data_IF_562738588217
#
_entry.id   IF_562738588217
#
_cell.length_a   1.000
_cell.length_b   1.000
_cell.length_c   1.000
_cell.angle_alpha   90.00
_cell.angle_beta   90.00
_cell.angle_gamma   90.00
#
_symmetry.space_group_name_H-M   'P 1'
#
loop_
_entity.id
_entity.type
_entity.pdbx_description
1 polymer ?
#
# COMPACT_ATOMS: atom_id res chain seq x y z
N UNK A 1 -4.80 -11.00 -7.86
CA UNK A 1 -4.32 -10.75 -6.54
C UNK A 1 -3.07 -11.42 -6.01
N UNK A 2 -1.80 -11.49 -6.90
CA UNK A 2 -0.55 -12.11 -7.07
C UNK A 2 0.22 -11.30 -5.71
N UNK A 3 0.11 -10.04 -5.61
CA UNK A 3 1.39 -9.04 -5.10
C UNK A 3 1.28 -9.36 -3.73
N UNK A 4 0.03 -9.79 -3.03
CA UNK A 4 -0.40 -9.37 -1.89
C UNK A 4 -1.38 -10.93 -1.05
N UNK A 5 -0.85 -12.01 -1.62
CA UNK A 5 -1.29 -13.51 -1.47
C UNK A 5 0.13 -13.64 -0.89
N UNK A 6 -0.77 -14.54 0.58
CA UNK A 6 0.52 -14.89 1.68
C UNK A 6 1.38 -15.19 0.59
N UNK A 7 2.67 -15.18 1.23
CA UNK A 7 4.22 -15.49 0.72
C UNK A 7 4.54 -14.72 -0.35
N UNK A 8 3.98 -13.54 -0.72
CA UNK A 8 4.55 -12.02 -1.47
C UNK A 8 5.34 -11.45 -0.97
N UNK A 9 6.79 -11.26 -1.28
CA UNK A 9 7.50 -10.20 -0.46
C UNK A 9 6.71 -9.25 0.03
N UNK A 10 6.08 -8.41 -0.73
CA UNK A 10 5.13 -7.38 -0.01
C UNK A 10 4.17 -7.27 1.01
N UNK A 11 3.32 -8.64 0.95
CA UNK A 11 2.18 -9.11 1.90
C UNK A 11 3.73 -8.79 3.19
N UNK A 12 4.46 -10.31 3.37
CA UNK A 12 5.55 -10.66 4.30
C UNK A 12 6.26 -9.08 4.98
N UNK A 13 6.55 -8.43 3.99
CA UNK A 13 7.09 -6.96 4.34
C UNK A 13 5.85 -6.12 5.53
N UNK A 14 4.58 -5.95 4.97
CA UNK A 14 4.21 -5.33 5.75
C UNK A 14 3.15 -6.10 6.87
N UNK A 15 3.17 -7.34 6.74
CA UNK A 15 2.78 -8.24 7.98
C UNK A 15 3.73 -8.02 9.07
N UNK A 16 5.16 -7.84 9.08
CA UNK A 16 5.45 -6.96 9.80
C UNK A 16 5.84 -6.05 10.53
N UNK A 17 5.37 -5.43 10.02
CA UNK A 17 4.79 -3.57 10.28
C UNK A 17 4.23 -3.72 11.75
N UNK A 18 4.86 -3.09 12.71
CA UNK A 18 4.40 -2.96 14.18
C UNK A 18 3.46 -1.88 13.93
N UNK A 19 3.26 -0.83 13.28
CA UNK A 19 2.52 0.76 12.92
C UNK A 19 2.05 0.80 11.60
N UNK A 20 0.57 1.35 11.96
CA UNK A 20 0.20 1.93 10.40
C UNK A 20 1.45 2.57 9.68
N UNK A 21 1.60 3.78 10.22
CA UNK A 21 3.05 4.51 9.34
C UNK A 21 3.76 3.47 9.09
N UNK A 22 4.93 2.69 9.85
CA UNK A 22 5.68 1.44 8.94
C UNK A 22 5.14 1.19 7.81
N UNK A 23 3.74 0.42 7.79
CA UNK A 23 2.86 -0.19 7.08
C UNK A 23 2.86 0.70 5.83
N UNK A 24 2.43 1.65 5.98
CA UNK A 24 2.39 3.08 4.81
C UNK A 24 3.65 3.43 4.38
N UNK A 25 4.67 3.50 4.55
CA UNK A 25 6.23 3.44 4.39
C UNK A 25 6.70 2.45 3.46
N UNK A 26 6.18 1.19 4.40
CA UNK A 26 6.96 -0.39 3.24
C UNK A 26 6.05 -0.03 1.91
N UNK A 27 4.77 0.34 2.20
CA UNK A 27 4.27 0.02 0.86
C UNK A 27 4.14 1.25 -0.34
N UNK A 28 5.11 2.52 0.20
CA UNK A 28 4.99 3.09 -1.16
C UNK A 28 6.63 2.67 -1.50
N UNK A 29 7.44 2.51 -0.57
CA UNK A 29 8.58 2.10 -1.19
C UNK A 29 8.94 0.83 -2.03
N UNK A 30 7.79 -0.19 -1.47
CA UNK A 30 7.53 -1.23 -2.31
C UNK A 30 7.09 -0.60 -4.21
N UNK A 31 6.36 0.28 -3.80
CA UNK A 31 5.19 -0.42 -5.10
C UNK A 31 5.76 1.59 -5.90
N UNK A 32 6.62 2.26 -5.24
CA UNK A 32 6.59 3.89 -5.80
C UNK A 32 8.22 4.07 -5.95
N UNK A 33 8.87 3.65 -4.77
CA UNK A 33 10.49 3.88 -4.25
C UNK A 33 10.68 5.06 -4.00
N UNK A 34 9.97 5.86 -3.23
CA UNK A 34 10.20 6.57 -2.37
C UNK A 34 9.08 6.19 -1.00
N UNK A 35 9.12 7.37 -0.40
CA UNK A 35 8.31 7.44 1.28
C UNK A 35 7.62 8.59 0.60
N UNK A 36 6.00 8.39 1.14
CA UNK A 36 5.04 9.11 0.89
C UNK A 36 5.41 10.77 1.34
N UNK A 37 4.80 11.35 1.03
CA UNK A 37 4.48 13.42 1.47
C UNK A 37 3.48 12.59 2.28
N UNK A 38 3.26 14.26 3.22
CA UNK A 38 2.46 14.24 4.73
C UNK A 38 0.79 13.84 4.08
N UNK A 39 0.54 14.71 2.96
CA UNK A 39 -0.92 14.47 2.25
C UNK A 39 -0.89 13.00 1.91
N UNK A 40 -0.14 12.42 1.03
CA UNK A 40 -0.26 11.02 0.69
C UNK A 40 -0.49 9.61 2.18
N UNK A 41 0.09 10.24 2.87
CA UNK A 41 0.58 9.13 4.03
C UNK A 41 -1.23 9.81 5.12
N UNK A 42 -1.66 11.05 4.87
CA UNK A 42 -3.21 10.94 5.14
C UNK A 42 -4.00 10.38 4.88
N UNK A 43 -4.04 10.18 3.39
CA UNK A 43 -4.58 9.60 2.73
C UNK A 43 -4.72 8.07 2.76
N UNK A 44 -3.54 7.65 2.72
CA UNK A 44 -3.55 6.14 2.71
C UNK A 44 -3.65 5.56 4.36
N UNK A 45 -3.58 6.39 5.26
CA UNK A 45 -3.61 5.93 6.55
C UNK A 45 -4.91 5.91 6.54
N UNK A 46 -6.09 6.98 6.09
CA UNK A 46 -7.45 6.98 6.06
C UNK A 46 -8.33 5.74 5.51
N UNK A 47 -7.54 5.73 4.36
CA UNK A 47 -8.48 4.15 3.08
C UNK A 47 -7.89 2.80 4.28
N UNK A 48 -6.75 2.64 5.11
CA UNK A 48 -6.51 1.73 5.55
C UNK A 48 -7.54 1.63 6.81
N UNK A 49 -7.56 2.68 7.64
CA UNK A 49 -8.94 2.95 8.57
C UNK A 49 -10.18 2.79 8.19
N UNK A 50 -10.95 2.92 6.51
CA UNK A 50 -11.98 3.19 6.30
C UNK A 50 -12.21 1.03 6.22
N UNK A 51 -11.23 0.78 5.79
CA UNK A 51 -11.29 -0.78 5.12
C UNK A 51 -12.30 -1.81 6.35
N UNK A 52 -12.50 -2.64 5.87
CA UNK A 52 -13.28 -3.47 6.62
C UNK A 52 -11.74 -4.19 8.07
N UNK A 53 -10.29 -4.45 7.55
CA UNK A 53 -9.60 -5.21 8.63
C UNK A 53 -8.21 -4.14 7.71
N UNK A 54 -7.49 -3.85 8.71
CA UNK A 54 -6.21 -3.41 8.23
C UNK A 54 -5.32 -3.92 6.99
N UNK A 55 -5.88 -5.36 6.73
CA UNK A 55 -5.11 -6.28 5.60
C UNK A 55 -5.53 -5.74 4.24
N UNK A 56 -7.19 -5.87 4.31
CA UNK A 56 -7.94 -5.45 3.65
C UNK A 56 -7.42 -3.71 3.11
N UNK A 57 -7.45 -2.87 4.33
CA UNK A 57 -6.77 -1.67 3.73
C UNK A 57 -5.67 -1.25 3.24
N UNK A 58 -4.72 -1.92 3.62
CA UNK A 58 -3.42 -2.39 2.62
C UNK A 58 -3.49 -2.91 0.90
N UNK A 59 -4.32 -3.84 1.28
CA UNK A 59 -4.73 -4.39 -0.25
C UNK A 59 -5.36 -3.39 -0.69
N UNK A 60 -6.54 -2.66 -0.82
CA UNK A 60 -6.93 -1.16 -1.11
C UNK A 60 -6.09 -0.35 -1.97
N UNK A 61 -5.08 0.16 -1.08
CA UNK A 61 -4.21 1.02 -0.85
C UNK A 61 -2.89 0.82 -2.17
N UNK A 62 -2.68 -0.58 -1.76
CA UNK A 62 -1.77 -1.40 -3.06
C UNK A 62 -2.16 -1.29 -4.37
N UNK A 63 -3.70 -1.61 -4.81
CA UNK A 63 -4.51 -1.59 -5.47
C UNK A 63 -4.34 -0.16 -6.31
N UNK A 64 -4.88 0.77 -5.22
CA UNK A 64 -4.87 1.56 -5.78
C UNK A 64 -3.53 2.80 -6.43
N UNK A 65 -2.19 2.50 -5.63
CA UNK A 65 -0.86 2.81 -6.02
C UNK A 65 -0.27 2.11 -7.60
N UNK A 66 -1.03 1.27 -7.90
CA UNK A 66 -0.89 0.23 -9.40
C UNK A 66 -1.65 0.89 -10.21
N UNK A 67 -2.95 1.09 -9.88
CA UNK A 67 -3.66 1.66 -10.69
C UNK A 67 -3.50 3.05 -11.32
N UNK A 68 -2.68 3.74 -10.35
CA UNK A 68 -2.27 5.37 -10.80
C UNK A 68 -0.78 5.05 -11.43
N UNK A 69 -0.39 4.18 -11.98
CA UNK A 69 0.20 3.60 -13.16
C UNK A 69 -0.30 3.31 -14.23
N UNK A 70 -1.40 2.76 -14.04
CA UNK A 70 -2.41 2.12 -15.73
C UNK A 70 -2.22 3.38 -16.57
N UNK A 71 -2.34 4.44 -16.35
CA UNK A 71 -2.26 5.64 -16.57
C UNK A 71 -0.77 6.24 -17.59
N UNK A 72 0.17 5.48 -16.93
CA UNK A 72 1.85 5.46 -17.94
C UNK A 72 1.60 5.08 -19.01
N UNK A 73 0.89 3.86 -19.03
CA UNK A 73 0.96 2.77 -20.78
C UNK A 73 0.01 3.10 -20.92
N UNK A 74 -0.76 3.94 -21.27
CA UNK A 74 -2.08 4.53 -22.52
C UNK A 74 -1.45 5.37 -23.61
N UNK A 75 -1.05 4.49 -25.01
CA UNK A 75 -0.63 4.90 -25.90
C UNK A 75 -1.66 4.96 -26.62
#
# INVERSE_FOLDING_TARGET
HAMLSQGSVIYDSVSQQKTMKSAVDTIFLAVLTHEPDADMRSAAEQEIKQASNPAAGCGNLIWALLNTREFLFID
#
